data_IF_144368751423
#
_entry.id   IF_144368751423
#
_cell.length_a   1.000
_cell.length_b   1.000
_cell.length_c   1.000
_cell.angle_alpha   90.00
_cell.angle_beta   90.00
_cell.angle_gamma   90.00
#
_symmetry.space_group_name_H-M   'P 1'
#
loop_
_entity.id
_entity.type
_entity.pdbx_description
1 polymer ?
#
# COMPACT_ATOMS: atom_id res chain seq x y z
N UNK A 1 -12.12 -12.85 -6.96
CA UNK A 1 -13.34 -13.50 -7.51
C UNK A 1 -13.96 -13.34 -8.35
N UNK A 2 -14.28 -12.01 -8.37
CA UNK A 2 -15.06 -11.51 -9.20
C UNK A 2 -14.44 -11.25 -10.98
N UNK A 3 -13.23 -11.53 -10.92
CA UNK A 3 -11.95 -11.32 -12.55
C UNK A 3 -11.95 -13.09 -12.54
N UNK A 4 -12.29 -14.18 -11.80
CA UNK A 4 -12.63 -15.41 -11.89
C UNK A 4 -10.93 -16.24 -11.89
N UNK A 5 -9.83 -15.01 -10.95
CA UNK A 5 -8.33 -15.36 -10.67
C UNK A 5 -8.66 -15.71 -9.29
N UNK A 6 -7.53 -17.03 -9.43
CA UNK A 6 -6.91 -17.59 -8.83
C UNK A 6 -5.86 -16.94 -7.78
N UNK A 7 -6.69 -17.03 -6.44
CA UNK A 7 -5.31 -16.08 -5.26
C UNK A 7 -4.93 -16.79 -4.67
N UNK A 8 -3.36 -16.57 -4.30
CA UNK A 8 -2.76 -16.95 -2.93
C UNK A 8 -2.27 -16.35 -2.03
N UNK A 9 -2.34 -15.67 -1.28
CA UNK A 9 -1.94 -14.83 0.14
C UNK A 9 -0.38 -15.74 0.34
N UNK A 10 0.63 -15.38 0.34
CA UNK A 10 1.81 -15.18 1.16
C UNK A 10 1.79 -14.77 2.43
N UNK A 11 1.42 -15.21 3.29
CA UNK A 11 1.32 -14.78 5.04
C UNK A 11 2.43 -14.76 5.58
N UNK A 12 3.25 -13.75 6.16
CA UNK A 12 4.27 -13.62 7.07
C UNK A 12 3.46 -14.11 8.50
N UNK A 13 4.57 -15.02 9.37
CA UNK A 13 3.46 -15.72 10.05
C UNK A 13 2.76 -17.23 10.20
N UNK A 14 3.98 -17.87 10.41
CA UNK A 14 3.53 -19.50 10.32
C UNK A 14 2.31 -19.87 11.64
N UNK A 15 2.51 -18.78 12.87
CA UNK A 15 1.51 -19.02 13.60
C UNK A 15 0.01 -18.53 13.66
N UNK A 16 -0.10 -17.42 12.11
CA UNK A 16 -1.60 -16.89 12.03
C UNK A 16 -1.97 -18.36 11.42
N UNK A 17 -1.24 -19.61 11.51
CA UNK A 17 -2.22 -20.69 10.52
C UNK A 17 -3.90 -20.58 11.27
N UNK A 18 -3.73 -21.35 12.54
CA UNK A 18 -4.45 -21.55 13.41
C UNK A 18 -5.58 -20.45 13.51
N UNK A 19 -4.75 -18.64 13.57
CA UNK A 19 -6.32 -17.68 13.89
C UNK A 19 -6.49 -17.29 13.11
N UNK A 20 -6.63 -17.69 11.68
CA UNK A 20 -7.95 -16.80 10.88
C UNK A 20 -8.76 -16.28 10.61
N UNK A 21 -9.72 -16.70 11.94
CA UNK A 21 -11.21 -16.72 12.84
C UNK A 21 -10.92 -15.41 12.98
N UNK A 22 -9.78 -15.40 13.94
CA UNK A 22 -9.64 -14.27 15.11
C UNK A 22 -9.12 -12.51 13.98
N UNK A 23 -8.56 -12.89 12.97
CA UNK A 23 -7.98 -11.93 11.92
C UNK A 23 -9.17 -11.44 11.16
N UNK A 24 -10.13 -10.24 11.07
CA UNK A 24 -11.26 -10.20 10.24
C UNK A 24 -10.58 -9.87 8.40
N UNK A 25 -9.54 -9.97 8.93
CA UNK A 25 -8.80 -9.52 7.10
C UNK A 25 -9.09 -10.65 6.51
N UNK A 26 -7.82 -11.59 6.79
CA UNK A 26 -7.67 -13.41 6.37
C UNK A 26 -8.84 -13.54 6.73
N UNK A 27 -10.31 -13.72 7.84
CA UNK A 27 -11.60 -14.30 7.53
C UNK A 27 -11.84 -14.10 6.39
N UNK A 28 -12.11 -12.49 5.88
CA UNK A 28 -13.02 -12.15 4.96
C UNK A 28 -12.11 -12.40 3.46
N UNK A 29 -10.42 -12.55 3.33
CA UNK A 29 -10.13 -12.79 2.21
C UNK A 29 -10.58 -14.34 2.26
N UNK A 30 -10.32 -15.29 3.08
CA UNK A 30 -10.50 -16.84 3.02
C UNK A 30 -12.02 -16.91 1.85
N UNK A 31 -13.47 -16.08 3.10
CA UNK A 31 -14.56 -16.11 2.38
C UNK A 31 -14.71 -15.59 0.90
N UNK A 32 -13.74 -14.64 0.68
CA UNK A 32 -12.94 -14.43 -1.23
C UNK A 32 -12.78 -15.22 -2.08
N UNK A 33 -12.31 -16.70 -0.85
CA UNK A 33 -11.82 -17.38 -2.13
C UNK A 33 -10.45 -17.53 -1.79
N UNK A 34 -9.42 -16.59 -1.28
CA UNK A 34 -7.73 -16.45 -1.33
C UNK A 34 -7.35 -17.93 -0.50
N UNK A 35 -6.72 -19.10 -1.36
CA UNK A 35 -5.70 -19.77 -0.73
C UNK A 35 -4.60 -18.95 0.45
N UNK A 36 -3.70 -19.60 1.55
CA UNK A 36 -3.06 -18.80 2.44
C UNK A 36 -2.18 -19.88 2.32
N UNK A 37 -1.00 -19.48 2.02
CA UNK A 37 0.67 -19.73 2.31
C UNK A 37 1.59 -19.36 4.15
N UNK A 38 0.82 -20.23 4.31
CA UNK A 38 1.96 -18.93 5.47
C UNK A 38 2.96 -19.29 5.87
N UNK A 39 4.21 -18.61 5.96
CA UNK A 39 5.73 -18.85 6.16
C UNK A 39 6.26 -17.76 7.19
N UNK A 40 7.42 -18.84 7.65
CA UNK A 40 7.88 -18.05 9.20
C UNK A 40 8.33 -16.10 8.57
N UNK A 41 8.47 -15.95 10.11
CA UNK A 41 8.95 -13.97 9.85
C UNK A 41 10.09 -14.15 8.99
N UNK A 42 11.12 -15.14 9.37
CA UNK A 42 12.67 -15.43 8.52
C UNK A 42 12.39 -15.60 7.19
N UNK A 43 11.64 -16.33 6.39
CA UNK A 43 11.36 -16.89 5.24
C UNK A 43 10.70 -15.94 4.75
N UNK A 44 9.71 -15.49 5.03
CA UNK A 44 9.05 -14.05 4.61
C UNK A 44 10.08 -12.86 4.27
N UNK A 45 11.47 -12.06 5.23
CA UNK A 45 12.53 -11.70 4.84
C UNK A 45 13.01 -12.11 3.56
N UNK A 46 13.12 -12.70 3.02
CA UNK A 46 13.75 -13.03 1.71
C UNK A 46 12.96 -13.52 1.07
N UNK A 47 11.29 -13.18 0.92
CA UNK A 47 10.13 -13.25 -0.38
C UNK A 47 10.59 -12.45 -1.58
N UNK A 48 11.55 -11.91 -2.21
CA UNK A 48 11.80 -11.25 -3.07
C UNK A 48 13.32 -12.20 -3.90
N UNK A 49 13.85 -12.45 -3.02
CA UNK A 49 14.94 -13.75 -3.34
C UNK A 49 14.28 -14.88 -4.54
N UNK A 50 15.33 -14.95 -5.61
CA UNK A 50 14.76 -15.88 -6.40
C UNK A 50 14.30 -17.57 -5.53
N UNK A 51 15.14 -17.82 -4.72
CA UNK A 51 15.34 -19.37 -4.16
C UNK A 51 13.82 -19.45 -3.89
N UNK A 52 13.44 -18.25 -2.88
CA UNK A 52 11.82 -18.39 -2.61
C UNK A 52 11.06 -18.41 -3.54
N UNK A 53 11.04 -17.58 -4.65
CA UNK A 53 10.34 -17.43 -5.81
C UNK A 53 9.83 -18.77 -6.21
N UNK A 54 11.02 -19.78 -6.60
CA UNK A 54 11.21 -20.97 -7.23
C UNK A 54 10.23 -21.80 -6.17
N UNK A 55 10.63 -21.71 -5.15
CA UNK A 55 9.77 -22.87 -3.94
C UNK A 55 8.34 -22.47 -4.18
N UNK A 56 7.46 -21.01 -4.63
CA UNK A 56 6.39 -20.94 -4.06
C UNK A 56 6.31 -21.78 -6.01
N UNK A 57 7.39 -21.84 -7.02
CA UNK A 57 6.79 -22.00 -8.22
C UNK A 57 6.66 -23.46 -8.33
N UNK A 58 7.56 -24.10 -7.50
CA UNK A 58 7.38 -25.76 -7.99
C UNK A 58 5.92 -26.15 -6.97
N UNK A 59 5.65 -25.42 -5.75
CA UNK A 59 4.34 -25.42 -5.28
C UNK A 59 3.02 -24.76 -5.59
N UNK A 60 3.15 -24.16 -6.84
CA UNK A 60 1.74 -23.84 -7.14
C UNK A 60 1.75 -23.58 -8.52
N UNK A 61 2.92 -23.90 -9.30
CA UNK A 61 2.77 -23.32 -10.97
C UNK A 61 3.27 -22.13 -11.36
N UNK A 62 2.63 -22.15 -12.42
CA UNK A 62 2.80 -20.60 -12.93
C UNK A 62 1.76 -19.80 -12.08
N UNK A 63 2.34 -18.66 -12.27
CA UNK A 63 1.49 -17.35 -11.40
C UNK A 63 2.08 -16.06 -11.46
N UNK A 64 1.51 -14.98 -11.68
CA UNK A 64 1.92 -13.22 -11.60
C UNK A 64 2.28 -13.22 -10.45
N UNK A 65 3.42 -12.54 -10.10
CA UNK A 65 3.57 -12.64 -8.39
C UNK A 65 3.41 -10.76 -8.14
N UNK A 66 2.29 -10.71 -7.08
CA UNK A 66 2.08 -9.37 -6.68
C UNK A 66 3.03 -9.00 -5.53
N UNK A 67 4.01 -7.86 -5.51
CA UNK A 67 4.59 -7.57 -4.00
C UNK A 67 4.00 -7.07 -3.33
N UNK A 68 3.99 -7.24 -1.73
CA UNK A 68 4.17 -6.14 -0.72
C UNK A 68 3.58 -4.95 -1.33
N UNK A 69 2.53 -4.59 -0.93
CA UNK A 69 2.07 -2.95 -1.07
C UNK A 69 1.73 -2.80 -2.70
N UNK A 70 1.92 -4.00 -3.64
CA UNK A 70 1.78 -4.05 -4.66
C UNK A 70 1.90 -3.33 -5.68
N UNK A 71 3.29 -2.69 -5.56
CA UNK A 71 3.84 -1.11 -6.29
C UNK A 71 5.01 -1.94 -7.07
N UNK A 72 4.67 -2.06 -8.35
CA UNK A 72 5.38 -2.32 -9.68
C UNK A 72 5.07 -1.50 -10.81
N UNK A 73 5.91 -1.74 -12.07
CA UNK A 73 5.00 -0.67 -13.37
C UNK A 73 4.04 -0.63 -13.94
N UNK A 74 3.36 -1.59 -13.77
CA UNK A 74 1.96 -1.58 -13.94
C UNK A 74 0.87 -1.35 -13.16
N UNK A 75 1.33 -1.49 -11.57
CA UNK A 75 0.30 -0.57 -10.73
C UNK A 75 0.28 0.67 -11.08
N UNK A 76 1.37 1.26 -10.53
CA UNK A 76 1.83 2.60 -11.57
C UNK A 76 1.04 3.12 -12.51
N UNK A 77 1.66 2.55 -13.65
CA UNK A 77 0.40 2.68 -14.80
C UNK A 77 -0.84 2.89 -14.87
N UNK A 78 -1.43 1.58 -13.89
CA UNK A 78 -2.82 2.05 -13.45
C UNK A 78 -3.00 3.30 -12.71
N UNK A 79 -2.25 3.47 -11.76
CA UNK A 79 -2.23 4.76 -11.22
C UNK A 79 -2.62 5.94 -11.62
N UNK A 80 -1.91 5.95 -12.73
CA UNK A 80 -1.77 7.03 -13.93
C UNK A 80 -3.40 7.33 -14.12
N UNK A 81 -4.32 6.44 -14.08
CA UNK A 81 -5.79 7.21 -14.38
C UNK A 81 -6.49 7.49 -13.14
N UNK A 82 -6.45 7.54 -12.34
CA UNK A 82 -6.63 7.90 -11.36
C UNK A 82 -7.00 9.49 -11.22
N UNK A 83 -6.25 10.49 -11.74
CA UNK A 83 -6.61 11.49 -12.27
C UNK A 83 -7.10 11.79 -13.43
N UNK A 84 -8.03 12.60 -13.12
CA UNK A 84 -9.15 12.77 -14.74
C UNK A 84 -9.42 14.41 -15.04
N UNK A 85 -10.26 14.78 -16.03
CA UNK A 85 -10.13 16.04 -16.40
C UNK A 85 -10.97 16.97 -15.05
N UNK A 86 -11.71 16.36 -14.40
CA UNK A 86 -12.62 16.82 -13.45
C UNK A 86 -11.44 17.08 -11.81
N UNK A 87 -10.73 16.54 -12.24
CA UNK A 87 -9.32 16.95 -11.42
C UNK A 87 -8.56 18.40 -12.04
N UNK A 88 -8.72 18.70 -13.21
CA UNK A 88 -7.44 19.79 -13.60
C UNK A 88 -7.76 21.03 -13.24
N UNK A 89 -8.84 21.22 -12.04
CA UNK A 89 -9.16 22.50 -11.44
C UNK A 89 -8.21 22.54 -10.10
N UNK A 90 -7.98 21.80 -9.62
CA UNK A 90 -6.86 21.56 -8.50
C UNK A 90 -5.88 22.06 -8.68
N UNK A 91 -5.09 22.47 -7.14
CA UNK A 91 -3.39 23.10 -7.25
C UNK A 91 -2.58 22.32 -6.69
N UNK A 92 -3.27 21.30 -5.80
CA UNK A 92 -2.82 20.57 -5.00
C UNK A 92 -3.60 19.15 -5.22
N UNK A 93 -2.93 17.79 -5.36
CA UNK A 93 -3.12 16.52 -5.04
C UNK A 93 -2.36 15.57 -3.86
N UNK A 94 -3.18 15.39 -2.96
CA UNK A 94 -2.77 14.99 -1.84
C UNK A 94 -2.93 13.66 -1.77
N UNK A 95 -1.86 12.25 -0.86
CA UNK A 95 -2.15 11.51 -0.98
C UNK A 95 -1.41 10.80 0.26
N UNK A 96 -1.80 9.55 0.81
CA UNK A 96 -1.15 8.84 1.88
C UNK A 96 -0.29 8.03 1.03
N UNK A 97 0.76 7.59 1.67
CA UNK A 97 2.34 7.23 0.77
C UNK A 97 2.51 5.52 1.97
N UNK A 98 2.28 4.69 1.64
CA UNK A 98 2.38 3.37 1.98
C UNK A 98 3.88 3.23 1.34
N UNK A 99 3.83 1.96 0.25
CA UNK A 99 5.21 1.62 -0.33
C UNK A 99 5.56 2.66 -1.88
N UNK A 100 4.69 3.28 -2.02
CA UNK A 100 4.72 4.45 -2.86
C UNK A 100 4.29 4.27 -4.31
N UNK A 101 3.57 3.46 -4.22
CA UNK A 101 2.92 3.11 -6.01
C UNK A 101 1.82 3.70 -6.29
N UNK A 102 1.24 4.02 -5.54
CA UNK A 102 0.01 5.19 -5.59
C UNK A 102 0.61 6.82 -6.18
N UNK A 103 1.40 7.26 -5.35
CA UNK A 103 1.42 8.43 -5.44
C UNK A 103 2.87 8.60 -6.90
N UNK A 104 3.36 7.72 -7.15
CA UNK A 104 3.99 7.83 -8.37
C UNK A 104 3.13 7.91 -9.48
N UNK A 105 2.18 6.94 -9.36
CA UNK A 105 1.20 7.51 -10.57
C UNK A 105 0.03 8.60 -10.66
N UNK A 106 0.35 9.22 -9.37
CA UNK A 106 -0.59 10.61 -9.42
C UNK A 106 0.36 11.30 -9.91
N UNK A 107 1.62 11.43 -9.35
CA UNK A 107 3.25 12.64 -9.73
C UNK A 107 2.89 12.27 -11.69
N UNK A 108 3.20 10.74 -11.85
CA UNK A 108 3.11 11.19 -13.27
C UNK A 108 1.86 11.38 -14.57
N UNK A 109 0.54 11.60 -13.95
CA UNK A 109 -0.29 12.04 -14.49
C UNK A 109 -1.14 13.37 -14.33
N UNK A 110 -0.31 13.75 -13.15
CA UNK A 110 -1.06 14.95 -12.78
C UNK A 110 0.17 16.17 -13.81
N UNK A 111 -0.98 17.40 -13.83
CA UNK A 111 -1.21 18.21 -14.92
C UNK A 111 0.41 19.20 -14.46
N UNK A 112 0.97 20.39 -15.46
CA UNK A 112 2.44 21.17 -14.90
C UNK A 112 2.04 22.53 -14.17
N UNK A 113 0.99 22.18 -13.53
CA UNK A 113 0.48 23.54 -12.41
C UNK A 113 0.17 22.87 -11.02
N UNK A 114 -0.23 21.07 -11.29
CA UNK A 114 -0.48 20.52 -9.71
C UNK A 114 0.61 20.52 -9.10
N UNK A 115 0.64 20.23 -8.30
CA UNK A 115 2.00 19.66 -7.08
C UNK A 115 0.99 18.78 -6.38
N UNK A 116 2.08 17.27 -6.23
CA UNK A 116 1.69 16.12 -5.65
C UNK A 116 1.95 16.01 -4.13
N UNK A 117 1.27 15.88 -3.46
CA UNK A 117 1.95 16.26 -2.09
C UNK A 117 1.31 14.64 -1.21
N UNK A 118 2.46 13.84 -0.78
CA UNK A 118 2.85 12.63 0.18
C UNK A 118 2.92 12.86 1.37
N UNK A 119 1.76 12.04 2.21
CA UNK A 119 2.50 11.86 3.34
C UNK A 119 2.18 10.48 3.69
N UNK A 120 4.14 10.43 4.52
CA UNK A 120 3.89 9.11 4.35
C UNK A 120 3.71 8.36 6.01
N UNK A 121 2.94 7.23 5.65
CA UNK A 121 2.85 6.46 7.58
C UNK A 121 3.92 5.70 7.44
N UNK A 122 5.14 5.46 6.82
CA UNK A 122 6.13 4.75 6.70
C UNK A 122 7.63 5.89 8.12
N UNK A 123 7.96 5.66 8.61
CA UNK A 123 9.14 6.45 8.96
C UNK A 123 10.46 5.89 8.11
N UNK A 124 11.23 7.07 7.66
CA UNK A 124 12.46 6.97 7.29
C UNK A 124 12.79 7.55 5.82
N UNK A 125 13.67 8.00 5.38
CA UNK A 125 13.91 7.98 3.85
C UNK A 125 13.65 7.99 2.90
N UNK A 126 13.87 6.43 2.79
CA UNK A 126 13.74 5.09 1.88
C UNK A 126 12.65 5.62 0.44
N UNK A 127 11.36 6.18 0.76
CA UNK A 127 10.32 6.40 0.03
C UNK A 127 10.61 7.41 -0.90
N UNK A 128 11.42 8.23 -1.07
CA UNK A 128 12.00 9.36 -2.08
C UNK A 128 12.87 8.63 -3.08
N UNK A 129 13.62 7.68 -2.38
CA UNK A 129 14.41 6.73 -3.40
C UNK A 129 13.51 5.59 -4.36
N UNK A 130 12.64 4.81 -3.39
CA UNK A 130 11.46 4.18 -4.19
C UNK A 130 10.62 5.05 -5.13
N UNK A 131 9.92 6.11 -5.03
CA UNK A 131 9.28 6.67 -5.76
C UNK A 131 10.47 7.09 -7.14
N UNK A 132 11.22 7.35 -7.07
CA UNK A 132 12.43 7.99 -8.29
C UNK A 132 12.56 6.89 -8.87
N UNK A 133 12.01 5.67 -8.76
CA UNK A 133 12.31 4.88 -9.62
C UNK A 133 11.18 4.62 -11.18
N UNK A 134 10.15 5.29 -10.56
CA UNK A 134 8.68 5.82 -11.61
C UNK A 134 8.52 6.78 -11.80
N UNK A 135 8.98 8.12 -11.12
CA UNK A 135 8.67 8.97 -11.53
C UNK A 135 9.91 10.11 -12.39
N UNK A 136 10.04 10.98 -13.15
CA UNK A 136 10.76 11.63 -13.65
C UNK A 136 10.37 12.98 -13.60
N UNK A 137 9.41 13.73 -13.07
CA UNK A 137 8.78 14.81 -12.61
C UNK A 137 9.24 15.22 -11.27
N UNK A 138 9.27 16.53 -11.45
CA UNK A 138 9.90 17.09 -10.03
C UNK A 138 8.68 17.87 -9.13
N UNK A 139 7.56 18.00 -9.38
CA UNK A 139 6.60 18.71 -8.73
C UNK A 139 5.68 18.09 -7.76
N UNK A 140 6.51 17.14 -6.80
CA UNK A 140 6.50 16.79 -5.97
C UNK A 140 7.10 16.52 -4.63
N UNK A 141 6.28 16.47 -3.57
CA UNK A 141 7.24 16.62 -2.27
C UNK A 141 6.44 15.55 -0.96
N UNK A 142 7.44 15.16 -0.17
CA UNK A 142 7.23 14.27 0.98
C UNK A 142 6.94 15.18 2.19
N UNK A 143 5.46 15.46 2.99
CA UNK A 143 5.50 16.07 4.37
C UNK A 143 5.35 14.75 4.99
N UNK A 144 6.78 14.87 5.45
CA UNK A 144 7.23 13.84 6.91
C UNK A 144 6.29 14.11 8.27
N UNK A 145 6.03 15.23 8.78
CA UNK A 145 5.79 15.60 10.04
C UNK A 145 4.80 14.74 10.59
N UNK A 146 3.99 14.35 9.80
CA UNK A 146 2.44 13.86 10.30
C UNK A 146 2.01 12.37 10.38
N UNK A 147 3.36 11.65 10.61
CA UNK A 147 3.47 10.04 11.12
C UNK A 147 2.77 9.77 12.09
N UNK A 148 2.83 10.68 12.59
CA UNK A 148 2.22 9.99 14.52
C UNK A 148 3.24 9.05 15.26
N UNK A 149 4.58 9.12 14.88
CA UNK A 149 5.69 7.38 15.19
C UNK A 149 5.60 6.86 14.65
N UNK A 150 5.13 6.52 12.98
CA UNK A 150 5.19 5.59 12.09
C UNK A 150 3.66 4.97 11.96
N UNK A 151 3.78 3.91 10.80
CA UNK A 151 3.34 2.88 10.45
C UNK A 151 2.60 2.10 11.67
N UNK A 152 1.07 1.82 11.73
CA UNK A 152 0.32 1.42 12.93
C UNK A 152 0.64 1.69 14.60
N UNK A 153 1.23 2.79 14.55
CA UNK A 153 1.20 3.20 16.09
C UNK A 153 0.24 4.35 16.05
N UNK A 154 -0.29 3.99 17.17
CA UNK A 154 -1.53 4.78 17.59
C UNK A 154 -1.27 5.17 19.22
N UNK A 155 -1.46 6.90 19.24
CA UNK A 155 -0.91 7.42 20.34
C UNK A 155 -2.35 8.30 20.61
N UNK A 156 -1.97 8.70 22.18
CA UNK A 156 -3.43 9.43 22.30
C UNK A 156 -3.71 11.05 21.69
N UNK A 157 -2.88 11.39 21.48
CA UNK A 157 -2.76 12.85 20.38
C UNK A 157 -3.67 12.16 19.04
N UNK A 158 -3.03 11.30 18.18
CA UNK A 158 -3.30 10.87 16.81
C UNK A 158 -4.90 10.69 17.25
N UNK A 159 -5.49 9.89 18.51
CA UNK A 159 -6.68 9.33 18.82
C UNK A 159 -7.88 10.67 18.63
N UNK A 160 -7.04 11.57 19.47
CA UNK A 160 -7.96 12.81 19.81
C UNK A 160 -8.12 14.10 18.34
N UNK A 161 -6.95 13.83 17.49
CA UNK A 161 -7.18 14.34 16.28
C UNK A 161 -8.32 13.66 15.17
N UNK A 162 -8.14 12.27 15.66
CA UNK A 162 -9.21 11.64 14.67
C UNK A 162 -10.61 11.53 14.96
N UNK A 163 -11.09 12.08 16.21
CA UNK A 163 -12.24 12.25 17.00
C UNK A 163 -12.80 13.73 16.71
N UNK A 164 -11.68 14.64 16.63
CA UNK A 164 -12.34 15.99 16.48
C UNK A 164 -12.23 15.95 14.85
N UNK A 165 -11.60 15.20 13.77
CA UNK A 165 -11.83 15.84 12.26
C UNK A 165 -13.02 15.13 12.55
N UNK A 166 -13.49 13.86 12.48
CA UNK A 166 -14.45 13.03 12.31
C UNK A 166 -15.66 14.18 12.59
N UNK A 167 -15.54 14.47 13.90
CA UNK A 167 -16.84 15.60 14.02
C UNK A 167 -16.78 16.74 13.57
N UNK A 168 -15.40 17.53 12.68
CA UNK A 168 -15.72 17.96 11.86
C UNK A 168 -16.70 17.99 10.55
N UNK A 169 -16.17 17.03 10.10
CA UNK A 169 -15.80 16.14 9.11
C UNK A 169 -17.11 15.58 8.72
N UNK A 170 -17.84 14.72 9.40
CA UNK A 170 -18.16 13.67 9.31
C UNK A 170 -17.78 12.56 8.92
N UNK A 171 -16.30 12.32 8.38
CA UNK A 171 -15.09 11.77 7.78
C UNK A 171 -14.75 10.48 8.25
N UNK A 172 -15.38 9.46 8.19
CA UNK A 172 -14.03 8.71 9.17
C UNK A 172 -12.34 8.27 8.49
N UNK A 173 -11.31 8.20 9.29
CA UNK A 173 -10.21 8.14 9.02
C UNK A 173 -9.55 6.32 9.38
N UNK A 174 -8.67 6.26 8.27
CA UNK A 174 -8.40 4.75 9.05
C UNK A 174 -7.40 4.72 9.97
N UNK A 175 -6.68 4.56 10.93
CA UNK A 175 -5.90 4.84 11.68
C UNK A 175 -4.71 4.42 11.24
N UNK A 176 -4.20 3.34 9.87
CA UNK A 176 -3.01 2.84 9.98
C UNK A 176 -2.51 4.26 9.06
N UNK A 177 -3.11 4.83 7.84
CA UNK A 177 -2.94 5.36 7.15
C UNK A 177 -3.23 6.98 6.94
#
# INVERSE_FOLDING_TARGET
KEQGFETIGVIRGDELRDKISENPTLSFAQECGMRFEFVTREAYRHKTETAFIEQLQVKFGSFYLVPEGGTNDLAVKGCEEILTEFDAHFDFVCSAVGTGGTISGLINSALPHQKVLGFPALKGDFLQNEIHKFVNNKNWELITDYHFGGYGKVTTEFIEWMNWFYAQTGIPLDPIY
#
